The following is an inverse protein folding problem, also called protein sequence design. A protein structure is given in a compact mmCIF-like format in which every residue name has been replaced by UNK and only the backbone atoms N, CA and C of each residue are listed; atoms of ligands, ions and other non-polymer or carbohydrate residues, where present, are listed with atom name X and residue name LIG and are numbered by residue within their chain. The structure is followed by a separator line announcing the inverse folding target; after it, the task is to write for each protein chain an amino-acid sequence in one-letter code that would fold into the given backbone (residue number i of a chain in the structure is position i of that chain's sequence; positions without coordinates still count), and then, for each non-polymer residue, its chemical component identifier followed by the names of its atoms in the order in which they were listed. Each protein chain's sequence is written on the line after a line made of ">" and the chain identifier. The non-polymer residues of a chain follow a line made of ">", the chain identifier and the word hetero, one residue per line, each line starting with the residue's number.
data_IF_471453910560
#
_entry.id   IF_471453910560
#
_cell.length_a   1.000
_cell.length_b   1.000
_cell.length_c   1.000
_cell.angle_alpha   90.00
_cell.angle_beta   90.00
_cell.angle_gamma   90.00
#
_symmetry.space_group_name_H-M   'P 1'
#
loop_
_entity.id
_entity.type
_entity.pdbx_description
1 polymer ?
#
# COMPACT_ATOMS: atom_id res chain seq x y z
N UNK A 1 -24.45 17.46 8.40
CA UNK A 1 -25.01 17.18 9.09
C UNK A 1 -25.87 16.44 7.44
N UNK A 2 -26.72 15.19 7.69
CA UNK A 2 -27.29 14.91 6.73
C UNK A 2 -28.66 15.18 6.86
N UNK A 3 -29.76 15.56 5.88
CA UNK A 3 -30.65 15.96 5.47
C UNK A 3 -31.96 15.05 5.12
N UNK A 4 -31.87 14.11 4.62
CA UNK A 4 -32.37 13.18 4.49
C UNK A 4 -31.71 11.48 5.05
N UNK A 5 -32.89 10.71 5.31
CA UNK A 5 -32.27 9.62 5.88
C UNK A 5 -32.53 8.56 4.57
N UNK A 6 -31.77 7.19 4.49
CA UNK A 6 -31.28 6.62 3.79
C UNK A 6 -32.64 5.45 3.24
N UNK A 7 -32.45 5.48 1.82
CA UNK A 7 -33.80 4.19 1.28
C UNK A 7 -33.37 3.24 1.76
N UNK A 8 -31.90 2.80 1.95
CA UNK A 8 -31.50 1.63 2.09
C UNK A 8 -31.87 1.39 3.78
N UNK A 9 -32.20 0.09 4.09
CA UNK A 9 -32.32 -0.30 5.26
C UNK A 9 -30.95 -1.15 5.77
N UNK A 10 -30.33 -1.35 5.05
CA UNK A 10 -28.86 -1.71 5.15
C UNK A 10 -27.86 -0.64 5.26
N UNK A 11 -27.36 -0.33 6.11
CA UNK A 11 -26.25 1.04 5.75
C UNK A 11 -24.74 0.52 4.95
N UNK A 12 -24.30 -0.44 4.64
CA UNK A 12 -23.60 -1.03 3.42
C UNK A 12 -24.14 -1.16 1.78
N UNK A 13 -25.56 -0.44 2.16
CA UNK A 13 -26.05 -0.49 0.90
C UNK A 13 -25.98 1.41 0.34
N UNK A 14 -26.41 2.08 1.35
CA UNK A 14 -26.13 2.93 1.08
C UNK A 14 -24.87 3.82 0.96
N UNK A 15 -24.91 4.15 -0.30
CA UNK A 15 -23.05 4.61 -0.72
C UNK A 15 -22.60 5.72 -0.30
N UNK A 16 -23.32 6.95 -0.11
CA UNK A 16 -22.69 7.93 0.85
C UNK A 16 -22.56 7.98 2.94
N UNK A 17 -23.92 7.27 3.03
CA UNK A 17 -23.59 6.75 4.17
C UNK A 17 -22.58 5.74 4.89
N UNK A 18 -22.54 4.56 3.63
CA UNK A 18 -21.33 3.50 3.64
C UNK A 18 -19.43 4.65 3.77
N UNK A 19 -19.74 5.66 2.71
CA UNK A 19 -18.30 6.50 2.47
C UNK A 19 -18.19 6.82 3.94
N UNK A 20 -19.60 7.71 4.56
CA UNK A 20 -19.30 8.47 6.09
C UNK A 20 -18.62 7.58 7.06
N UNK A 21 -19.44 6.68 7.14
CA UNK A 21 -19.10 5.47 7.92
C UNK A 21 -17.61 4.63 8.10
N UNK A 22 -17.33 4.58 6.79
CA UNK A 22 -15.82 4.28 6.32
C UNK A 22 -14.89 5.36 6.72
N UNK A 23 -15.20 6.30 6.69
CA UNK A 23 -13.88 7.61 7.05
C UNK A 23 -13.98 8.45 8.33
N UNK A 24 -15.06 7.89 9.32
CA UNK A 24 -15.61 8.40 10.01
C UNK A 24 -15.15 7.17 11.60
N UNK A 25 -15.28 6.00 11.67
CA UNK A 25 -14.93 4.59 11.88
C UNK A 25 -13.94 3.87 11.85
N UNK A 26 -12.86 4.64 11.68
CA UNK A 26 -11.67 4.01 11.92
C UNK A 26 -11.11 3.47 12.78
N UNK A 27 -10.56 2.09 13.05
CA UNK A 27 -10.05 1.45 14.13
C UNK A 27 -9.23 1.93 15.11
N UNK A 28 -8.31 2.95 14.10
CA UNK A 28 -6.98 3.91 14.65
C UNK A 28 -7.22 5.28 13.64
N UNK A 29 -6.91 6.47 15.04
CA UNK A 29 -6.94 7.57 14.22
C UNK A 29 -5.53 8.24 14.42
N UNK A 30 -4.63 8.48 13.28
CA UNK A 30 -3.49 9.11 13.71
C UNK A 30 -3.69 10.39 13.40
N UNK A 31 -3.75 11.41 14.37
CA UNK A 31 -3.42 12.63 14.00
C UNK A 31 -2.27 13.50 13.25
N UNK A 32 -1.39 12.73 13.30
CA UNK A 32 0.10 13.10 12.98
C UNK A 32 0.73 10.61 12.66
N UNK A 33 1.55 10.89 11.26
CA UNK A 33 1.73 10.08 11.27
C UNK A 33 3.38 10.23 10.60
N UNK A 34 4.69 10.02 11.36
CA UNK A 34 5.85 9.99 11.23
C UNK A 34 6.33 7.99 10.37
N UNK A 35 6.08 7.87 9.35
CA UNK A 35 6.22 6.96 8.39
C UNK A 35 7.65 6.43 7.53
N UNK A 36 8.30 5.87 8.22
CA UNK A 36 9.45 5.59 7.48
C UNK A 36 9.67 4.22 6.28
N UNK A 37 9.83 4.92 5.43
CA UNK A 37 9.42 4.35 3.97
C UNK A 37 10.93 3.21 3.91
N UNK A 38 10.91 1.67 3.10
CA UNK A 38 11.29 1.32 2.76
C UNK A 38 11.06 -0.15 2.62
N UNK A 39 9.98 -0.04 1.72
CA UNK A 39 9.31 -1.09 0.76
C UNK A 39 9.62 -1.38 -0.55
N UNK A 40 11.36 -0.36 -1.04
CA UNK A 40 11.51 -0.77 -2.02
C UNK A 40 12.15 -1.89 -2.44
N UNK A 41 11.79 -2.61 -3.63
CA UNK A 41 12.07 -3.80 -4.07
C UNK A 41 13.79 -4.17 -5.18
N UNK A 42 12.79 -3.89 -6.14
CA UNK A 42 14.04 -3.95 -7.32
C UNK A 42 15.23 -2.82 -7.31
N UNK A 43 15.31 -1.69 -6.55
CA UNK A 43 15.84 -0.68 -6.33
C UNK A 43 17.02 -1.75 -5.19
N UNK A 44 16.34 -2.32 -4.56
CA UNK A 44 17.86 -2.78 -3.56
C UNK A 44 17.79 -4.08 -4.14
N UNK A 45 17.95 -4.68 -4.40
CA UNK A 45 17.89 -6.06 -5.52
C UNK A 45 19.40 -5.20 -6.60
N UNK A 46 18.91 -4.31 -7.18
CA UNK A 46 19.91 -3.93 -8.26
C UNK A 46 21.36 -2.98 -7.57
N UNK A 47 20.97 -2.30 -6.45
CA UNK A 47 21.59 -1.88 -5.08
C UNK A 47 22.37 -3.07 -4.52
N UNK A 48 22.10 -4.04 -4.14
CA UNK A 48 23.05 -5.42 -3.64
C UNK A 48 23.60 -5.86 -4.51
N UNK A 49 23.52 -6.03 -5.89
CA UNK A 49 24.00 -7.02 -6.97
C UNK A 49 25.27 -6.24 -7.38
N UNK A 50 25.08 -4.72 -7.33
CA UNK A 50 26.23 -4.02 -7.72
C UNK A 50 27.07 -3.46 -6.66
N UNK A 51 27.29 -4.10 -5.09
CA UNK A 51 28.31 -3.90 -4.15
C UNK A 51 28.02 -5.59 -3.68
N UNK A 52 28.08 -6.18 -4.81
CA UNK A 52 28.27 -7.86 -4.38
C UNK A 52 27.80 -8.90 -2.97
N UNK A 53 26.26 -7.94 -2.72
CA UNK A 53 25.66 -8.40 -1.76
C UNK A 53 24.45 -9.12 -2.60
N UNK A 54 23.74 -9.82 -1.48
CA UNK A 54 22.65 -10.86 -1.45
C UNK A 54 21.00 -10.44 -1.08
N UNK A 55 19.77 -10.89 -1.42
CA UNK A 55 19.02 -10.47 -0.99
C UNK A 55 18.96 -10.60 0.72
N UNK A 56 19.79 -11.37 1.10
CA UNK A 56 19.60 -11.63 3.06
C UNK A 56 20.27 -10.33 3.57
N UNK A 57 20.82 -9.48 2.69
CA UNK A 57 21.95 -8.35 3.23
C UNK A 57 20.79 -7.46 3.34
N UNK A 58 19.78 -7.58 2.13
CA UNK A 58 18.78 -6.58 1.82
C UNK A 58 17.62 -6.84 3.11
N UNK A 59 17.58 -7.93 3.61
CA UNK A 59 16.56 -8.63 4.56
C UNK A 59 17.29 -7.83 6.48
N UNK A 60 18.58 -8.29 6.35
CA UNK A 60 19.38 -7.52 7.18
C UNK A 60 19.33 -6.15 7.41
N UNK A 61 19.34 -5.42 6.39
CA UNK A 61 19.04 -3.93 6.05
C UNK A 61 17.91 -3.87 6.62
N UNK A 62 16.70 -4.22 6.14
CA UNK A 62 15.30 -3.94 6.45
C UNK A 62 14.93 -4.02 7.77
N UNK A 63 15.63 -5.10 8.75
CA UNK A 63 15.55 -5.39 10.17
C UNK A 63 16.39 -4.60 10.93
N UNK A 64 17.34 -3.46 10.15
CA UNK A 64 18.23 -2.11 10.99
C UNK A 64 17.10 -1.01 10.68
N UNK A 65 16.47 -0.80 9.79
CA UNK A 65 15.68 0.12 9.52
C UNK A 65 14.48 -0.06 10.03
N UNK A 66 13.96 -0.87 10.40
CA UNK A 66 12.97 -1.48 11.81
C UNK A 66 13.57 -1.14 13.46
N UNK A 67 14.72 -1.46 13.36
CA UNK A 67 14.85 -0.88 14.93
C UNK A 67 15.45 0.65 14.85
N UNK A 68 15.15 1.41 13.65
CA UNK A 68 15.36 2.85 13.58
C UNK A 68 14.25 3.36 14.19
N UNK A 69 13.07 2.71 13.44
CA UNK A 69 11.44 3.11 13.75
C UNK A 69 11.00 2.67 14.75
N UNK A 70 11.25 1.65 15.84
CA UNK A 70 11.24 1.52 17.19
C UNK A 70 11.79 2.40 18.30
N UNK A 71 13.00 2.34 18.04
CA UNK A 71 13.75 3.62 18.56
C UNK A 71 13.23 4.75 18.70
N UNK A 72 12.55 5.34 17.43
CA UNK A 72 11.80 6.50 17.38
C UNK A 72 10.45 6.48 18.34
N UNK A 73 9.84 5.41 17.65
CA UNK A 73 8.45 4.96 18.89
C UNK A 73 8.84 5.11 19.93
N UNK A 74 9.67 4.77 20.69
CA UNK A 74 10.03 4.95 22.25
C UNK A 74 10.11 6.68 22.71
N UNK A 75 10.13 7.79 21.60
CA UNK A 75 9.83 8.98 22.11
C UNK A 75 8.76 9.58 21.64
N UNK A 76 8.28 9.12 20.49
CA UNK A 76 7.43 9.99 19.22
C UNK A 76 5.81 9.05 19.34
N UNK A 77 5.04 9.82 19.17
CA UNK A 77 3.51 9.23 19.07
C UNK A 77 3.83 9.17 17.31
N UNK A 78 2.78 8.31 17.21
CA UNK A 78 1.86 8.22 15.27
C UNK A 78 3.29 7.83 14.94
N UNK A 79 4.30 7.03 15.09
CA UNK A 79 5.38 6.20 14.51
C UNK A 79 5.06 5.04 13.85
N UNK A 80 5.68 5.26 12.00
CA UNK A 80 5.23 3.83 11.65
C UNK A 80 6.28 3.53 10.45
N UNK A 81 5.89 2.58 9.93
CA UNK A 81 6.74 2.20 8.62
C UNK A 81 6.26 1.73 7.10
N UNK A 82 6.78 1.56 6.20
CA UNK A 82 6.49 0.88 4.69
C UNK A 82 7.44 -0.24 4.94
N UNK A 83 6.99 -0.97 4.33
CA UNK A 83 8.30 -2.53 4.13
C UNK A 83 6.77 -3.21 3.44
N UNK A 84 7.69 -3.72 2.44
CA UNK A 84 7.47 -5.39 1.46
C UNK A 84 7.74 -6.48 2.21
N UNK A 85 6.73 -7.48 1.72
CA UNK A 85 6.68 -8.81 2.29
C UNK A 85 7.70 -10.04 2.14
N UNK A 86 8.42 -9.55 0.25
CA UNK A 86 9.21 -10.51 -0.31
C UNK A 86 10.64 -10.12 0.53
N UNK A 87 11.40 -8.90 -0.12
CA UNK A 87 12.59 -8.87 0.88
C UNK A 87 12.23 -8.16 2.32
N UNK A 88 11.03 -7.50 2.96
CA UNK A 88 11.57 -7.41 4.09
C UNK A 88 10.19 -8.35 5.08
N UNK A 89 10.51 -9.59 5.02
CA UNK A 89 9.42 -10.53 5.09
C UNK A 89 9.91 -10.25 7.01
N UNK A 90 11.28 -10.25 7.33
CA UNK A 90 11.80 -10.72 8.76
C UNK A 90 11.18 -9.68 9.54
N UNK A 91 11.33 -8.11 8.79
CA UNK A 91 10.90 -6.88 9.56
C UNK A 91 9.58 -6.63 9.62
N UNK A 92 8.78 -7.17 8.42
CA UNK A 92 6.99 -6.94 8.46
C UNK A 92 6.87 -7.94 9.64
N UNK A 93 7.02 -9.02 9.91
CA UNK A 93 6.46 -10.31 10.88
C UNK A 93 7.33 -9.17 12.15
N UNK A 94 8.34 -8.98 12.18
CA UNK A 94 9.11 -8.23 13.75
C UNK A 94 8.02 -7.04 14.24
N UNK A 95 8.05 -6.30 13.17
CA UNK A 95 7.07 -5.20 13.52
C UNK A 95 5.62 -5.42 13.76
N UNK A 96 4.80 -6.66 13.76
CA UNK A 96 3.80 -6.67 14.22
C UNK A 96 3.51 -6.90 16.04
N UNK A 97 4.90 -7.00 16.54
CA UNK A 97 5.19 -7.00 17.77
C UNK A 97 5.35 -5.52 18.64
N UNK A 98 4.93 -4.83 17.77
CA UNK A 98 5.13 -3.35 18.05
C UNK A 98 3.61 -2.49 17.44
N UNK A 99 3.58 -1.25 18.56
CA UNK A 99 2.30 -0.42 18.34
C UNK A 99 2.74 0.41 17.80
N UNK A 100 3.14 0.49 16.26
CA UNK A 100 3.10 1.28 15.15
C UNK A 100 2.36 0.88 13.93
N UNK A 101 2.14 2.12 13.10
CA UNK A 101 1.76 2.03 12.28
C UNK A 101 2.35 1.17 10.82
N UNK A 102 1.85 -0.24 10.23
CA UNK A 102 2.66 -0.25 9.23
C UNK A 102 1.17 -0.36 7.86
N UNK A 103 2.55 0.01 7.31
CA UNK A 103 1.78 0.05 5.60
C UNK A 103 2.56 -0.69 5.03
N UNK A 104 1.95 -1.91 3.87
CA UNK A 104 2.36 -2.69 3.03
C UNK A 104 1.98 -2.57 2.22
N UNK A 105 3.09 -2.56 0.89
CA UNK A 105 2.64 -2.45 -0.60
C UNK A 105 2.04 -4.04 -1.42
N UNK A 106 0.94 -3.96 -2.07
CA UNK A 106 0.30 -4.99 -2.66
C UNK A 106 0.77 -4.67 -4.39
N UNK A 107 1.45 -3.80 -4.97
CA UNK A 107 1.84 -3.58 -6.51
C UNK A 107 2.83 -4.31 -6.77
N UNK A 108 2.80 -5.10 -7.70
CA UNK A 108 4.68 -4.81 -8.48
C UNK A 108 4.97 -4.03 -8.57
N UNK A 109 6.46 -4.19 -7.92
CA UNK A 109 7.84 -2.90 -8.33
C UNK A 109 8.35 -3.38 -9.22
N UNK A 110 7.85 -1.35 -9.89
CA UNK A 110 8.77 -1.36 -10.87
C UNK A 110 7.96 -1.53 -12.34
N UNK A 111 6.42 -2.15 -12.31
CA UNK A 111 5.78 -2.15 -13.58
C UNK A 111 4.88 -1.16 -13.89
N UNK A 112 4.79 -1.06 -15.38
CA UNK A 112 3.60 -0.04 -16.11
C UNK A 112 2.80 -0.58 -16.80
N UNK A 113 1.45 -0.19 -17.02
CA UNK A 113 0.42 -0.04 -16.06
C UNK A 113 0.86 -0.94 -14.94
N UNK A 114 0.38 -0.29 -13.73
CA UNK A 114 -0.10 -0.72 -12.19
C UNK A 114 -0.37 -2.01 -12.67
N UNK A 115 0.05 -2.87 -11.39
CA UNK A 115 -0.24 -4.45 -11.59
C UNK A 115 -0.30 -4.86 -9.74
N UNK A 116 -1.00 -5.71 -9.43
CA UNK A 116 -0.69 -6.85 -7.88
C UNK A 116 0.38 -7.59 -8.32
N UNK A 117 1.16 -7.49 -7.23
CA UNK A 117 1.89 -9.38 -6.63
C UNK A 117 0.45 -10.23 -7.20
N UNK A 118 1.52 -10.97 -7.71
CA UNK A 118 0.44 -12.35 -8.19
C UNK A 118 -0.07 -13.05 -7.16
N UNK A 119 -1.43 -13.81 -6.90
CA UNK A 119 -1.81 -14.53 -5.98
C UNK A 119 -3.23 -15.03 -5.89
N UNK A 120 -4.04 -15.21 -5.26
CA UNK A 120 -5.38 -15.48 -5.13
C UNK A 120 -6.32 -14.41 -5.74
N UNK A 121 -7.39 -13.71 -5.86
CA UNK A 121 -7.99 -13.12 -5.40
C UNK A 121 -7.89 -11.47 -4.59
N UNK A 122 -7.81 -10.21 -4.74
CA UNK A 122 -7.58 -9.23 -3.85
C UNK A 122 -8.44 -9.54 -2.35
N UNK A 123 -9.33 -9.98 -2.75
CA UNK A 123 -10.29 -10.06 -1.46
C UNK A 123 -9.92 -11.52 -0.59
N UNK A 124 -9.25 -12.39 -1.03
CA UNK A 124 -8.61 -13.39 -0.51
C UNK A 124 -7.06 -13.69 0.21
N UNK A 125 -6.30 -12.54 -0.63
CA UNK A 125 -5.43 -12.33 -0.22
C UNK A 125 -5.52 -11.41 1.25
N UNK A 126 -6.09 -10.51 0.91
CA UNK A 126 -6.04 -9.07 1.74
C UNK A 126 -7.12 -9.78 2.83
N UNK A 127 -7.84 -10.92 2.97
CA UNK A 127 -8.69 -11.87 4.20
C UNK A 127 -7.02 -12.64 4.98
N UNK A 128 -6.12 -13.08 4.39
CA UNK A 128 -4.57 -13.55 5.41
C UNK A 128 -3.73 -12.19 5.83
N UNK A 129 -4.27 -11.12 5.86
CA UNK A 129 -3.31 -9.73 6.41
C UNK A 129 -3.91 -9.63 7.35
N UNK A 130 -3.30 -9.21 8.46
CA UNK A 130 -3.39 -8.46 9.76
C UNK A 130 -4.46 -7.26 9.44
N UNK A 131 -5.43 -7.32 10.35
CA UNK A 131 -6.72 -5.93 9.78
C UNK A 131 -6.07 -4.87 10.17
N UNK A 132 -4.81 -4.48 10.96
CA UNK A 132 -4.22 -3.65 11.71
C UNK A 132 -2.69 -2.57 10.72
N UNK A 133 -2.44 -3.65 9.60
CA UNK A 133 -1.90 -3.49 8.33
C UNK A 133 -2.92 -2.79 7.21
N UNK A 134 -1.84 -1.18 6.92
CA UNK A 134 -2.94 -0.55 5.99
C UNK A 134 -2.03 -0.92 4.61
N UNK A 135 -2.79 -1.02 3.49
CA UNK A 135 -2.55 -1.47 2.20
C UNK A 135 -2.42 -0.44 1.47
N UNK A 136 -1.04 -0.47 1.47
CA UNK A 136 -0.18 0.96 0.47
C UNK A 136 -0.51 0.43 -0.96
N UNK A 137 -0.56 1.10 -2.06
CA UNK A 137 -0.84 1.12 -3.65
C UNK A 137 0.09 2.02 -4.17
N UNK A 138 0.90 1.61 -4.92
CA UNK A 138 1.66 2.93 -5.59
C UNK A 138 1.33 3.09 -7.44
N UNK A 139 1.01 3.99 -7.59
CA UNK A 139 0.27 4.21 -9.19
C UNK A 139 0.96 5.05 -9.75
N UNK A 140 1.29 4.54 -10.80
CA UNK A 140 2.30 5.56 -11.69
C UNK A 140 1.04 6.39 -12.53
N UNK A 141 0.57 7.57 -12.19
CA UNK A 141 -0.88 8.17 -13.13
C UNK A 141 0.13 9.26 -13.48
N UNK A 142 0.57 9.20 -14.89
CA UNK A 142 0.82 10.56 -15.58
C UNK A 142 -0.45 11.88 -16.08
N UNK A 143 0.08 13.07 -16.38
CA UNK A 143 -0.75 13.76 -16.64
C UNK A 143 -1.05 13.62 -18.37
N UNK A 144 -0.60 12.98 -19.21
CA UNK A 144 -0.26 12.64 -20.08
C UNK A 144 -0.65 11.23 -20.79
N UNK A 145 -1.00 10.57 -19.94
CA UNK A 145 -0.84 8.67 -20.06
C UNK A 145 -2.28 8.91 -20.96
N UNK A 146 -2.52 7.96 -22.27
CA UNK A 146 -4.02 7.79 -23.31
C UNK A 146 -4.89 7.58 -21.59
N UNK A 147 -6.40 7.74 -22.52
CA UNK A 147 -7.79 7.99 -21.73
C UNK A 147 -7.69 6.25 -21.13
N UNK A 148 -7.53 5.22 -21.71
CA UNK A 148 -7.80 3.48 -22.22
C UNK A 148 -6.98 3.49 -20.88
N UNK A 149 -5.50 4.11 -20.59
CA UNK A 149 -4.44 3.33 -19.05
C UNK A 149 -5.05 4.21 -17.97
N UNK A 150 -5.23 5.34 -17.94
CA UNK A 150 -6.36 6.10 -17.22
C UNK A 150 -7.78 5.20 -16.30
N UNK A 151 -8.09 4.60 -17.39
CA UNK A 151 -8.89 3.81 -17.02
C UNK A 151 -8.68 2.84 -16.58
N UNK A 152 -7.98 2.23 -16.90
CA UNK A 152 -6.99 0.61 -16.49
C UNK A 152 -6.84 0.99 -15.09
N UNK A 153 -6.00 1.97 -15.00
CA UNK A 153 -5.63 2.51 -13.33
C UNK A 153 -6.77 2.93 -12.41
N UNK A 154 -7.80 3.48 -12.96
CA UNK A 154 -9.00 3.63 -11.86
C UNK A 154 -9.61 2.52 -11.04
N UNK A 155 -10.09 1.46 -12.24
CA UNK A 155 -10.35 0.59 -12.20
C UNK A 155 -9.63 -0.37 -11.28
N UNK A 156 -8.63 -0.81 -11.28
CA UNK A 156 -8.09 -1.39 -10.85
C UNK A 156 -7.92 -0.96 -9.54
N UNK A 157 -7.53 0.54 -8.96
CA UNK A 157 -7.66 1.11 -7.66
C UNK A 157 -9.21 1.22 -7.01
N UNK A 158 -10.08 1.18 -7.85
CA UNK A 158 -11.44 0.86 -7.38
C UNK A 158 -11.65 -0.52 -7.16
N UNK A 159 -11.09 -1.47 -7.55
CA UNK A 159 -11.27 -3.20 -7.52
C UNK A 159 -10.48 -3.35 -5.75
N UNK A 160 -9.71 -2.67 -6.04
CA UNK A 160 -8.25 -2.45 -4.45
C UNK A 160 -9.43 -1.83 -3.51
N UNK A 161 -9.64 -0.33 -3.56
CA UNK A 161 -10.30 0.13 -2.42
C UNK A 161 -11.53 -1.42 -2.18
N UNK A 162 -12.53 -1.15 -3.17
CA UNK A 162 -13.74 -2.48 -2.50
C UNK A 162 -13.02 -3.50 -1.87
N UNK A 163 -12.07 -4.36 -2.02
CA UNK A 163 -11.44 -5.45 -1.53
C UNK A 163 -10.88 -5.27 -0.12
N UNK A 164 -10.28 -3.86 0.28
CA UNK A 164 -9.76 -3.17 1.32
C UNK A 164 -10.98 -2.79 1.94
N UNK A 165 -12.24 -2.17 1.47
CA UNK A 165 -13.34 -2.06 2.50
C UNK A 165 -13.96 -3.78 3.08
N UNK A 166 -14.18 -4.48 2.00
CA UNK A 166 -14.89 -5.70 2.70
C UNK A 166 -14.15 -6.55 3.30
N UNK A 167 -12.88 -6.19 3.45
CA UNK A 167 -11.48 -6.99 4.45
C UNK A 167 -11.24 -6.24 5.46
N UNK A 168 -11.72 -4.94 5.41
CA UNK A 168 -11.93 -3.77 6.51
C UNK A 168 -10.07 -3.42 6.66
N UNK A 169 -9.30 -3.57 6.01
CA UNK A 169 -7.88 -2.81 5.79
C UNK A 169 -8.25 -1.17 5.14
N UNK A 170 -7.42 -0.68 5.92
CA UNK A 170 -7.14 1.02 5.61
C UNK A 170 -6.32 1.05 4.38
N UNK A 171 -6.28 1.82 3.65
CA UNK A 171 -6.06 2.00 2.11
C UNK A 171 -5.32 3.03 2.37
N UNK A 172 -4.33 3.41 1.90
CA UNK A 172 -2.97 4.18 1.40
C UNK A 172 -2.88 4.12 -0.12
N UNK A 173 -3.10 5.04 -0.82
CA UNK A 173 -2.63 5.29 -2.10
C UNK A 173 -1.51 6.28 -2.16
N UNK A 174 -0.38 6.02 -2.90
CA UNK A 174 0.10 6.95 -3.50
C UNK A 174 0.25 7.15 -5.07
N UNK A 175 0.23 8.21 -4.88
CA UNK A 175 0.47 8.51 -6.89
C UNK A 175 1.70 8.91 -7.16
N UNK A 176 2.20 8.40 -8.46
CA UNK A 176 3.81 8.72 -9.17
C UNK A 176 3.48 9.86 -10.28
N UNK A 177 3.98 10.88 -10.53
CA UNK A 177 3.27 11.51 -11.68
C UNK A 177 4.84 11.47 -12.72
N UNK A 178 6.04 11.26 -11.31
CA UNK A 178 7.32 11.58 -12.26
C UNK A 178 7.96 10.77 -13.73
N UNK A 179 8.20 11.57 -14.75
CA UNK A 179 8.99 10.69 -15.74
C UNK A 179 10.28 10.58 -15.53
N UNK A 180 11.13 9.41 -14.84
CA UNK A 180 12.59 9.49 -14.75
C UNK A 180 13.00 9.12 -16.31
N UNK A 181 12.77 9.38 -17.69
CA UNK A 181 13.74 9.14 -18.73
C UNK A 181 13.66 7.66 -18.82
N UNK A 182 13.26 6.84 -18.40
CA UNK A 182 12.97 5.46 -18.51
C UNK A 182 12.14 5.85 -19.38
N UNK A 183 12.38 5.56 -20.63
CA UNK A 183 11.71 5.76 -22.40
C UNK A 183 10.74 4.80 -22.04
N UNK A 184 9.21 5.18 -22.10
CA UNK A 184 8.20 5.02 -22.73
C UNK A 184 8.68 2.91 -23.11
N UNK A 185 8.29 1.78 -22.16
CA UNK A 185 8.94 0.90 -22.68
C UNK A 185 7.29 0.40 -23.04
N UNK A 186 7.07 0.19 -24.21
CA UNK A 186 6.25 -0.41 -25.37
C UNK A 186 5.69 -1.23 -24.68
N UNK A 187 5.43 -1.64 -23.53
CA UNK A 187 4.37 -2.90 -23.20
C UNK A 187 3.03 -1.95 -23.71
N UNK A 188 2.95 -2.73 -24.93
CA UNK A 188 1.44 -3.00 -25.58
C UNK A 188 0.53 -3.29 -24.33
N UNK A 189 -0.26 -2.39 -24.04
CA UNK A 189 -1.84 -2.42 -22.95
C UNK A 189 -2.73 -2.91 -24.03
N UNK A 190 -2.41 -4.48 -23.84
CA UNK A 190 -3.49 -5.17 -24.43
C UNK A 190 -4.73 -5.41 -23.01
N UNK A 191 -5.89 -5.43 -23.22
CA UNK A 191 -6.80 -5.35 -22.05
C UNK A 191 -7.12 -7.15 -22.04
#
# INVERSE_FOLDING_TARGET
>A
MIDTGSEEFALRKDRRLEQIHWATTRRRRHERLLAFAFDHRSQFVEMAAANGKTEADIDRFKLIALQAVTETAASHDGVGLLVDDRLGRSALHAASDHDIWIGRPIEQSGVFPMAFEEGPDLGSRLAEWPVTHCVKVLAPIRADDPAELTAYNEREIVRLADACRRTGHEFLFEIISGNNGKARRRTRFCP
#
